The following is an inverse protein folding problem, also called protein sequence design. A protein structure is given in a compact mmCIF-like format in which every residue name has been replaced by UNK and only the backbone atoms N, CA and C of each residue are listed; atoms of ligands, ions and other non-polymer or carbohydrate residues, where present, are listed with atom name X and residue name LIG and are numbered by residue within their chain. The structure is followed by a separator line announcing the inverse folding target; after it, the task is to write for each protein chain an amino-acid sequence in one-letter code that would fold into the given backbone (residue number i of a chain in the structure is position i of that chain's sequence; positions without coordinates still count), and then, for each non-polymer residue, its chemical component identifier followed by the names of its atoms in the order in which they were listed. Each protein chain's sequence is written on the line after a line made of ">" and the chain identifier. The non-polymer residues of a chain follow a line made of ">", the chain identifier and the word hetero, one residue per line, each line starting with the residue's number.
data_IF_029515552076
#
_entry.id   IF_029515552076
#
_cell.length_a   1.000
_cell.length_b   1.000
_cell.length_c   1.000
_cell.angle_alpha   90.00
_cell.angle_beta   90.00
_cell.angle_gamma   90.00
#
_symmetry.space_group_name_H-M   'P 1'
#
loop_
_entity.id
_entity.type
_entity.pdbx_description
1 polymer ?
#
# COMPACT_ATOMS: atom_id res chain seq x y z
N UNK A 1 3.08 -0.48 -15.76
CA UNK A 1 2.32 -0.93 -15.88
C UNK A 1 1.75 -1.57 -15.66
N UNK A 2 0.42 -1.12 -16.16
CA UNK A 2 -0.73 -1.42 -15.40
C UNK A 2 -1.15 -2.74 -16.01
N UNK A 3 -1.82 -3.84 -14.86
CA UNK A 3 -2.27 -4.75 -15.23
C UNK A 3 -3.74 -4.66 -15.34
N UNK A 4 -4.84 -5.60 -16.18
CA UNK A 4 -6.18 -6.03 -15.74
C UNK A 4 -6.77 -5.60 -14.24
N UNK A 5 -5.74 -6.21 -13.64
CA UNK A 5 -6.17 -6.68 -12.19
C UNK A 5 -5.36 -5.50 -11.42
N UNK A 6 -4.84 -4.76 -11.94
CA UNK A 6 -4.29 -3.33 -10.89
C UNK A 6 -6.16 -2.52 -10.99
N UNK A 7 -6.35 -2.47 -12.65
CA UNK A 7 -7.88 -1.16 -12.85
C UNK A 7 -8.86 -1.79 -12.30
N UNK A 8 -8.83 -3.54 -12.02
CA UNK A 8 -9.96 -4.16 -11.23
C UNK A 8 -10.13 -3.92 -9.81
N UNK A 9 -9.32 -4.07 -9.31
CA UNK A 9 -8.68 -3.78 -8.23
C UNK A 9 -9.02 -2.63 -7.36
N UNK A 10 -8.61 -1.56 -7.88
CA UNK A 10 -8.78 -0.42 -7.94
C UNK A 10 -10.03 0.39 -7.83
N UNK A 11 -10.98 -0.22 -9.42
CA UNK A 11 -12.65 0.14 -9.56
C UNK A 11 -13.05 -0.26 -8.23
N UNK A 12 -12.89 -1.70 -7.73
CA UNK A 12 -13.45 -2.27 -6.30
C UNK A 12 -13.44 -1.50 -5.10
N UNK A 13 -12.36 -0.99 -4.58
CA UNK A 13 -11.71 -0.58 -3.81
C UNK A 13 -12.67 1.12 -3.76
N UNK A 14 -12.33 1.85 -4.72
CA UNK A 14 -12.87 3.01 -4.95
C UNK A 14 -14.61 3.11 -4.83
N UNK A 15 -14.96 2.14 -5.58
CA UNK A 15 -16.59 1.83 -5.45
C UNK A 15 -17.10 1.99 -3.83
N UNK A 16 -15.98 0.77 -3.13
CA UNK A 16 -16.32 0.13 -1.47
C UNK A 16 -16.43 1.90 -0.87
N UNK A 17 -14.81 2.18 -1.09
CA UNK A 17 -14.83 3.74 -0.26
C UNK A 17 -16.01 4.41 -0.50
N UNK A 18 -16.31 5.29 -2.21
CA UNK A 18 -17.32 6.14 -2.03
C UNK A 18 -18.24 6.08 -1.94
N UNK A 19 -18.84 4.14 -1.13
CA UNK A 19 -20.13 4.47 -0.34
C UNK A 19 -19.72 4.47 0.92
N UNK A 20 -18.97 4.04 1.85
CA UNK A 20 -18.52 3.91 3.11
C UNK A 20 -17.94 4.91 3.68
N UNK A 21 -17.41 5.99 2.83
CA UNK A 21 -16.68 7.22 3.28
C UNK A 21 -16.94 8.44 2.41
N UNK A 22 -18.06 9.02 1.72
CA UNK A 22 -18.14 9.38 0.70
C UNK A 22 -17.90 10.90 1.11
N UNK A 23 -17.24 11.75 2.40
CA UNK A 23 -16.50 12.58 2.53
C UNK A 23 -14.93 12.57 2.40
N UNK A 24 -14.37 10.98 1.97
CA UNK A 24 -12.83 11.14 2.61
C UNK A 24 -12.40 11.18 0.60
N UNK A 25 -11.63 12.15 0.62
CA UNK A 25 -11.05 11.82 -1.14
C UNK A 25 -10.18 10.56 -1.28
N UNK A 26 -10.18 10.26 -2.90
CA UNK A 26 -9.33 9.10 -3.42
C UNK A 26 -8.03 9.29 -4.19
N UNK A 27 -7.18 8.70 -3.40
CA UNK A 27 -6.01 8.78 -4.58
C UNK A 27 -5.53 7.62 -5.25
N UNK A 28 -5.92 6.94 -6.20
CA UNK A 28 -5.28 5.59 -6.88
C UNK A 28 -4.12 5.99 -8.12
N UNK A 29 -3.25 4.61 -8.14
CA UNK A 29 -1.74 5.00 -8.48
C UNK A 29 -1.95 5.05 -10.11
N UNK A 30 -4.06 5.14 -10.56
CA UNK A 30 -4.10 4.52 -12.57
C UNK A 30 -5.25 5.69 -12.62
N UNK A 31 -6.11 6.15 -11.90
CA UNK A 31 -7.04 6.89 -11.96
C UNK A 31 -6.97 8.12 -11.71
N UNK A 32 -6.42 8.28 -10.63
CA UNK A 32 -6.02 10.10 -10.03
C UNK A 32 -7.13 10.12 -8.86
N UNK A 33 -6.80 11.68 -8.73
CA UNK A 33 -7.32 11.95 -7.90
C UNK A 33 -9.03 11.81 -7.57
N UNK A 34 -10.11 11.65 -7.29
CA UNK A 34 -11.66 11.26 -7.26
C UNK A 34 -12.25 12.93 -6.74
N UNK A 35 -11.57 13.33 -5.80
CA UNK A 35 -12.30 14.60 -4.85
C UNK A 35 -11.04 14.86 -3.42
N UNK A 36 -10.93 16.56 -3.37
CA UNK A 36 -10.07 16.70 -2.45
C UNK A 36 -10.69 16.87 -1.65
N UNK A 37 -10.88 16.10 -0.20
CA UNK A 37 -11.83 15.60 0.89
C UNK A 37 -11.15 17.24 1.93
N UNK A 38 -11.69 17.91 2.94
CA UNK A 38 -10.82 18.35 3.85
C UNK A 38 -9.84 18.10 4.54
N UNK A 39 -8.91 17.61 3.92
CA UNK A 39 -8.00 16.97 4.28
C UNK A 39 -7.75 15.83 4.49
N UNK A 40 -8.49 14.96 4.61
CA UNK A 40 -8.73 12.97 4.85
C UNK A 40 -8.69 12.39 3.01
N UNK A 41 -7.80 11.85 3.09
CA UNK A 41 -7.61 11.11 1.68
C UNK A 41 -7.38 9.43 2.15
N UNK A 42 -8.05 8.51 1.32
CA UNK A 42 -7.26 7.19 0.87
C UNK A 42 -6.07 7.35 -0.22
N UNK A 43 -5.23 6.40 -0.15
CA UNK A 43 -4.21 6.17 -0.94
C UNK A 43 -3.92 4.80 -1.39
N UNK A 44 -4.11 4.43 -2.70
CA UNK A 44 -4.02 2.90 -3.22
C UNK A 44 -3.31 2.87 -4.05
N UNK A 45 -2.18 1.91 -3.42
CA UNK A 45 -1.54 0.58 -4.91
C UNK A 45 -2.11 -0.30 -4.60
N UNK A 46 -2.70 -0.28 -6.30
CA UNK A 46 -3.42 -1.98 -6.16
C UNK A 46 -3.00 -3.10 -6.52
N UNK A 47 -1.54 -2.74 -6.85
CA UNK A 47 -1.10 -3.82 -6.69
C UNK A 47 0.67 -3.49 -6.82
N UNK A 48 1.26 -3.82 -5.37
CA UNK A 48 2.66 -3.29 -5.58
C UNK A 48 2.94 -5.14 -5.69
N UNK A 49 3.87 -4.37 -6.62
CA UNK A 49 5.38 -5.60 -6.99
C UNK A 49 4.71 -6.16 -8.36
N UNK A 50 3.83 -5.57 -9.09
CA UNK A 50 2.88 -5.90 -10.18
C UNK A 50 3.97 -6.46 -10.98
N UNK A 51 5.60 -6.75 -11.47
CA UNK A 51 6.04 -7.55 -11.63
C UNK A 51 6.12 -8.78 -11.38
N UNK A 52 6.55 -9.16 -9.64
CA UNK A 52 6.21 -10.13 -9.40
C UNK A 52 4.94 -10.93 -9.23
N UNK A 53 4.04 -10.04 -9.32
CA UNK A 53 2.01 -11.00 -10.09
C UNK A 53 2.75 -11.03 -11.53
N UNK A 54 2.76 -10.52 -12.22
CA UNK A 54 3.05 -11.09 -13.22
C UNK A 54 4.29 -12.35 -13.82
N UNK A 55 5.27 -13.06 -12.94
CA UNK A 55 6.06 -13.39 -12.92
C UNK A 55 5.81 -14.72 -11.96
N UNK A 56 4.21 -14.91 -11.82
CA UNK A 56 4.18 -15.24 -10.16
C UNK A 56 4.41 -15.99 -9.53
N UNK A 57 5.65 -14.28 -9.15
CA UNK A 57 6.68 -14.51 -7.48
C UNK A 57 4.85 -13.97 -6.36
N UNK A 58 5.11 -14.83 -5.49
CA UNK A 58 3.84 -14.41 -4.06
C UNK A 58 4.34 -13.38 -3.49
N UNK A 59 5.35 -12.14 -4.03
CA UNK A 59 5.63 -11.02 -3.37
C UNK A 59 4.94 -10.11 -3.84
N UNK A 60 3.53 -10.27 -3.59
CA UNK A 60 2.53 -9.13 -4.60
C UNK A 60 1.66 -8.94 -3.20
N UNK A 61 0.81 -7.81 -3.33
CA UNK A 61 -0.40 -7.38 -2.61
C UNK A 61 -1.02 -5.78 -2.68
N UNK A 62 -1.81 -5.68 -1.97
CA UNK A 62 -2.64 -4.26 -1.88
C UNK A 62 -2.32 -3.27 -0.95
N UNK A 63 -2.03 -2.31 -1.23
CA UNK A 63 -1.68 -1.34 -0.38
C UNK A 63 -2.82 -0.40 0.06
N UNK A 64 -2.95 -0.09 1.03
CA UNK A 64 -4.14 1.01 1.55
C UNK A 64 -3.47 1.67 2.73
N UNK A 65 -3.59 3.27 2.64
CA UNK A 65 -3.67 4.39 3.63
C UNK A 65 -4.34 5.13 3.28
N UNK A 66 -5.08 5.67 5.06
CA UNK A 66 -5.52 6.95 4.68
C UNK A 66 -4.22 7.83 5.67
N UNK A 67 -4.52 9.43 5.01
CA UNK A 67 -3.41 9.99 5.24
C UNK A 67 -4.55 11.53 5.31
N UNK A 68 -4.02 11.90 6.80
CA UNK A 68 -4.92 13.29 7.38
C UNK A 68 -3.54 14.29 6.85
N UNK A 69 -4.13 15.22 5.81
CA UNK A 69 -3.25 16.33 5.43
C UNK A 69 -2.21 15.49 4.78
N UNK A 70 -0.99 15.62 5.20
CA UNK A 70 0.63 14.90 5.04
C UNK A 70 0.99 13.68 6.16
N UNK A 71 -0.02 13.82 6.76
CA UNK A 71 0.42 12.88 7.79
C UNK A 71 -0.27 11.31 7.75
N UNK A 72 0.28 10.00 7.62
CA UNK A 72 -0.33 9.04 7.45
C UNK A 72 -0.80 8.69 8.85
N UNK A 73 -2.29 8.44 8.69
CA UNK A 73 -3.16 7.89 9.87
C UNK A 73 -3.44 6.15 10.06
N UNK A 74 -3.67 6.09 8.64
CA UNK A 74 -3.99 4.44 9.25
C UNK A 74 -3.41 3.63 7.91
N UNK A 75 -2.68 2.30 7.44
CA UNK A 75 -2.11 1.84 7.09
C UNK A 75 -2.63 0.36 7.03
N UNK A 76 -2.95 -0.33 5.81
CA UNK A 76 -2.85 -1.53 5.57
C UNK A 76 -2.21 -2.17 4.68
N UNK A 77 -1.53 -3.40 4.42
CA UNK A 77 -0.71 -3.94 3.56
C UNK A 77 -1.00 -5.49 3.08
N UNK A 78 -2.09 -5.99 2.30
CA UNK A 78 -2.30 -7.26 2.11
C UNK A 78 -1.79 -8.00 1.09
N UNK A 79 -0.78 -8.86 1.51
CA UNK A 79 -0.02 -10.10 0.33
C UNK A 79 -1.35 -11.56 0.55
N UNK A 80 -2.31 -11.64 -0.32
CA UNK A 80 -2.92 -12.87 -0.39
C UNK A 80 -2.69 -13.50 -0.60
N UNK A 81 -1.30 -14.25 -1.15
CA UNK A 81 -0.56 -14.96 -1.39
C UNK A 81 -0.08 -15.76 -0.29
N UNK A 82 0.53 -15.08 0.33
CA UNK A 82 1.25 -15.29 1.42
C UNK A 82 0.28 -15.62 3.00
N UNK A 83 -1.02 -15.06 3.00
CA UNK A 83 -1.98 -15.21 4.19
C UNK A 83 -2.03 -14.34 4.74
N UNK A 84 -0.59 -12.63 4.93
CA UNK A 84 -0.24 -12.02 5.69
C UNK A 84 -0.81 -10.79 5.41
N UNK A 85 -1.74 -9.95 6.43
CA UNK A 85 -2.58 -8.60 6.74
C UNK A 85 -1.39 -7.61 7.61
N UNK A 86 -0.97 -7.44 7.31
CA UNK A 86 -0.12 -5.88 8.18
C UNK A 86 -0.98 -4.83 8.10
N UNK A 87 -1.32 -4.03 9.70
CA UNK A 87 -1.79 -3.11 9.76
C UNK A 87 -1.57 -2.36 10.64
N UNK A 88 -1.51 -1.11 10.84
CA UNK A 88 -1.06 -0.14 11.77
C UNK A 88 -1.71 1.40 11.94
N UNK A 89 -2.03 2.04 12.98
CA UNK A 89 -2.63 2.85 13.12
C UNK A 89 -1.94 4.02 13.81
N UNK A 90 -2.04 5.17 13.97
CA UNK A 90 -0.89 5.99 14.68
C UNK A 90 -1.46 6.23 16.07
N UNK A 91 -0.03 6.08 16.63
CA UNK A 91 -0.52 5.86 18.07
C UNK A 91 -1.13 4.56 18.64
N UNK A 92 -1.43 3.35 17.68
CA UNK A 92 -1.89 1.89 18.25
C UNK A 92 -0.92 0.80 18.01
N UNK A 93 0.39 1.13 17.33
CA UNK A 93 1.24 0.11 17.10
C UNK A 93 1.19 -0.46 15.45
N UNK A 94 1.82 -1.23 15.14
CA UNK A 94 1.69 -2.41 13.86
C UNK A 94 1.77 -3.77 14.43
N UNK A 95 0.67 -4.49 13.19
CA UNK A 95 0.48 -5.88 13.94
C UNK A 95 0.26 -6.46 12.67
N UNK A 96 0.59 -8.07 12.62
CA UNK A 96 0.53 -8.80 11.14
C UNK A 96 -0.25 -9.69 11.73
N UNK A 97 -1.75 -10.22 10.87
CA UNK A 97 -2.17 -11.08 11.47
C UNK A 97 -3.45 -11.24 13.08
N UNK A 98 -3.20 -10.01 13.24
CA UNK A 98 -3.50 -9.86 14.38
C UNK A 98 -2.34 -9.72 16.03
N UNK A 99 -1.38 -10.20 15.28
CA UNK A 99 -0.10 -10.19 16.07
C UNK A 99 0.49 -9.06 16.25
N UNK A 100 0.75 -8.27 17.08
CA UNK A 100 2.16 -7.24 17.47
C UNK A 100 2.90 -7.59 16.78
N UNK A 101 3.92 -6.25 15.98
CA UNK A 101 5.34 -6.79 15.67
C UNK A 101 6.07 -5.17 16.13
N UNK A 102 6.96 -5.78 15.63
CA UNK A 102 8.59 -4.61 16.20
C UNK A 102 9.68 -4.91 15.29
N UNK A 103 9.92 -3.59 14.87
CA UNK A 103 11.17 -3.50 14.18
C UNK A 103 12.57 -4.30 14.77
N UNK A 104 13.67 -5.00 13.77
CA UNK A 104 14.35 -5.64 14.61
C UNK A 104 15.20 -4.25 15.58
N UNK A 105 16.08 -5.34 16.30
CA UNK A 105 17.03 -4.68 17.72
C UNK A 105 18.36 -4.19 17.07
N UNK A 106 18.67 -5.21 15.60
CA UNK A 106 19.78 -4.33 15.13
C UNK A 106 20.65 -3.28 14.74
N UNK A 107 21.55 -2.85 15.91
CA UNK A 107 22.15 -1.60 15.99
C UNK A 107 23.35 -1.86 15.17
N UNK A 108 23.89 -2.48 14.65
CA UNK A 108 25.31 -2.61 13.65
C UNK A 108 24.68 -3.18 12.04
N UNK A 109 25.49 -2.55 11.02
CA UNK A 109 25.31 -3.12 9.65
C UNK A 109 25.92 -4.45 9.18
N UNK A 110 26.64 -4.71 10.25
CA UNK A 110 26.83 -6.13 10.21
C UNK A 110 26.06 -7.33 10.45
N UNK A 111 24.56 -6.97 11.62
CA UNK A 111 24.29 -7.86 11.72
C UNK A 111 23.24 -7.87 11.22
N UNK A 112 22.73 -6.49 9.98
CA UNK A 112 21.74 -6.19 9.55
C UNK A 112 21.20 -6.57 8.47
N UNK A 113 20.23 -7.05 7.78
CA UNK A 113 19.85 -7.23 6.37
C UNK A 113 19.28 -6.14 5.81
N UNK A 114 19.52 -5.84 5.05
CA UNK A 114 19.16 -4.66 4.38
C UNK A 114 18.28 -5.07 3.17
N UNK A 115 17.33 -4.37 2.61
CA UNK A 115 15.82 -4.81 1.61
C UNK A 115 16.32 -3.46 0.60
N UNK A 116 16.70 -3.44 -0.80
CA UNK A 116 16.71 -2.37 -1.72
C UNK A 116 15.94 -2.82 -3.08
N UNK A 117 15.37 -1.56 -3.42
CA UNK A 117 14.68 -2.52 -5.03
C UNK A 117 15.47 -1.19 -5.87
N UNK A 118 16.05 -1.82 -6.82
CA UNK A 118 16.75 -1.24 -7.77
C UNK A 118 15.51 -0.39 -9.02
N UNK A 119 15.15 1.05 -9.23
CA UNK A 119 14.26 1.58 -9.86
C UNK A 119 15.23 1.41 -11.40
N UNK A 120 14.96 0.87 -12.80
CA UNK A 120 15.25 0.94 -14.30
C UNK A 120 15.35 2.64 -14.09
N UNK A 121 16.62 2.53 -14.23
CA UNK A 121 17.08 4.30 -14.94
C UNK A 121 16.18 4.62 -16.06
N UNK A 122 15.62 5.56 -16.17
CA UNK A 122 15.27 6.03 -17.47
C UNK A 122 16.05 6.47 -18.01
N UNK A 123 15.71 5.92 -19.20
CA UNK A 123 16.97 6.51 -20.54
C UNK A 123 16.69 7.73 -20.81
N UNK A 124 17.29 8.35 -20.81
CA UNK A 124 17.00 9.93 -21.33
C UNK A 124 17.25 9.88 -22.86
N UNK A 125 16.45 9.67 -23.50
CA UNK A 125 16.11 9.41 -24.85
C UNK A 125 16.05 11.73 -25.15
#
# INVERSE_FOLDING_TARGET
>A
MATEVDCAAEHAVREFLARETPEIGFLGEEEGVSQLGDGLMWALDPVDGTANFLHGVPLCGVSLGLVDQDTPAIGVIDLPFLNLRYSAAEGSGAVVNGSEIRVSNARELRTAIVRSRLRRGRERR
#
